data_IF_504977903922
#
_entry.id   IF_504977903922
#
_cell.length_a   1.000
_cell.length_b   1.000
_cell.length_c   1.000
_cell.angle_alpha   90.00
_cell.angle_beta   90.00
_cell.angle_gamma   90.00
#
_symmetry.space_group_name_H-M   'P 1'
#
loop_
_entity.id
_entity.type
_entity.pdbx_description
1 polymer ?
#
# COMPACT_ATOMS: atom_id res chain seq x y z
N UNK A 1 58.67 7.57 32.13
CA UNK A 1 57.68 7.49 32.26
C UNK A 1 56.44 8.32 32.85
N UNK A 2 56.51 9.82 32.83
CA UNK A 2 55.80 10.63 32.83
C UNK A 2 54.83 11.04 31.52
N UNK A 3 54.79 10.46 30.31
CA UNK A 3 54.26 10.65 28.89
C UNK A 3 53.49 9.38 29.32
N UNK A 4 53.75 8.65 29.81
CA UNK A 4 53.10 7.13 29.14
C UNK A 4 51.31 7.60 30.09
N UNK A 5 51.72 8.00 31.41
CA UNK A 5 50.69 8.11 32.26
C UNK A 5 50.00 9.78 31.85
N UNK A 6 50.14 10.20 31.08
CA UNK A 6 49.55 11.58 30.13
C UNK A 6 48.70 10.86 29.58
N UNK A 7 49.40 10.00 28.39
CA UNK A 7 48.27 9.51 27.26
C UNK A 7 47.29 8.58 28.41
N UNK A 8 47.12 7.83 28.87
CA UNK A 8 46.34 7.28 30.04
C UNK A 8 45.72 7.85 30.39
N UNK A 9 46.07 9.15 31.16
CA UNK A 9 45.05 10.03 31.78
C UNK A 9 43.98 10.83 30.37
N UNK A 10 45.08 11.15 29.17
CA UNK A 10 44.04 12.27 28.29
C UNK A 10 42.84 10.59 27.55
N UNK A 11 43.02 9.39 27.86
CA UNK A 11 42.32 8.00 27.48
C UNK A 11 41.31 8.33 28.47
N UNK A 12 41.36 8.25 29.55
CA UNK A 12 40.31 8.21 30.46
C UNK A 12 38.93 9.33 30.54
N UNK A 13 39.89 10.31 29.94
CA UNK A 13 38.75 11.65 30.11
C UNK A 13 38.26 11.38 28.94
N UNK A 14 38.71 10.95 27.66
CA UNK A 14 37.61 10.36 26.64
C UNK A 14 36.25 9.81 26.51
N UNK A 15 36.80 8.63 27.64
CA UNK A 15 35.55 7.62 28.17
C UNK A 15 35.18 8.35 28.89
N UNK A 16 35.17 9.46 29.28
CA UNK A 16 33.95 9.98 30.11
C UNK A 16 33.11 11.17 29.35
N UNK A 17 33.30 11.20 28.43
CA UNK A 17 32.95 12.52 27.51
C UNK A 17 31.41 11.52 26.65
N UNK A 18 31.74 10.56 26.55
CA UNK A 18 30.97 9.37 25.91
C UNK A 18 29.12 9.54 26.50
N UNK A 19 28.61 10.00 27.41
CA UNK A 19 27.44 10.33 28.20
C UNK A 19 26.06 11.15 27.36
N UNK A 20 25.88 10.51 26.35
CA UNK A 20 25.41 11.35 25.47
C UNK A 20 23.55 11.43 26.43
N UNK A 21 22.45 12.13 26.70
CA UNK A 21 21.78 12.25 27.45
C UNK A 21 20.61 11.56 26.24
N UNK A 22 20.02 10.59 26.71
CA UNK A 22 19.11 10.18 25.33
C UNK A 22 17.93 11.40 25.60
N UNK A 23 17.27 12.14 24.70
CA UNK A 23 16.52 12.93 24.54
C UNK A 23 15.07 11.92 25.58
N UNK A 24 14.71 12.42 26.57
CA UNK A 24 13.34 12.01 26.83
C UNK A 24 12.59 12.39 26.31
N UNK A 25 12.35 11.16 25.82
CA UNK A 25 11.91 10.68 24.04
C UNK A 25 9.74 10.58 24.75
N UNK A 26 9.50 11.99 25.05
CA UNK A 26 7.98 12.45 25.19
C UNK A 26 7.15 11.59 24.44
N UNK A 27 6.91 9.95 24.57
CA UNK A 27 6.11 9.05 23.71
C UNK A 27 4.63 9.93 23.82
N UNK A 28 4.11 10.22 22.68
CA UNK A 28 2.57 10.68 22.18
C UNK A 28 1.50 9.28 23.24
N UNK A 29 0.93 10.21 24.22
CA UNK A 29 -0.14 9.63 25.10
C UNK A 29 -0.72 8.50 24.10
N UNK A 30 -1.70 7.62 24.29
CA UNK A 30 -1.75 6.73 23.78
C UNK A 30 -3.36 7.22 22.62
N UNK A 31 -3.66 8.18 23.13
CA UNK A 31 -4.77 9.05 22.71
C UNK A 31 -4.08 9.93 21.56
N UNK A 32 -2.89 10.67 21.76
CA UNK A 32 -1.94 11.17 20.52
C UNK A 32 -2.01 10.68 19.52
N UNK A 33 -1.50 9.21 19.71
CA UNK A 33 -0.87 8.43 18.85
C UNK A 33 -2.08 7.81 18.09
N UNK A 34 -3.18 7.40 18.41
CA UNK A 34 -4.26 7.03 17.95
C UNK A 34 -5.08 8.24 16.87
N UNK A 35 -4.93 9.58 17.33
CA UNK A 35 -5.35 10.58 16.68
C UNK A 35 -4.49 10.88 15.29
N UNK A 36 -2.95 10.99 15.46
CA UNK A 36 -2.00 11.02 14.74
C UNK A 36 -2.27 9.77 13.36
N UNK A 37 -2.31 8.46 13.85
CA UNK A 37 -2.59 7.43 12.97
C UNK A 37 -4.22 7.75 12.56
N UNK A 38 -4.53 8.32 12.75
CA UNK A 38 -5.84 8.70 11.96
C UNK A 38 -5.88 9.38 11.07
N UNK A 39 -5.53 10.57 11.30
CA UNK A 39 -4.99 11.72 9.93
C UNK A 39 -4.11 10.91 9.14
N UNK A 40 -2.60 10.12 9.76
CA UNK A 40 -2.20 9.69 8.15
C UNK A 40 -3.07 8.96 7.67
N UNK A 41 -3.77 8.20 7.82
CA UNK A 41 -4.35 7.04 6.97
C UNK A 41 -5.02 7.91 6.39
N UNK A 42 -6.18 9.33 6.94
CA UNK A 42 -7.07 10.17 5.82
C UNK A 42 -6.15 10.34 5.07
N UNK A 43 -5.13 10.96 5.25
CA UNK A 43 -4.38 11.44 4.18
C UNK A 43 -3.71 10.64 3.30
N UNK A 44 -3.30 9.58 3.46
CA UNK A 44 -2.77 8.09 3.08
C UNK A 44 -4.28 7.62 2.24
N UNK A 45 -5.41 7.52 2.44
CA UNK A 45 -6.42 7.18 1.32
C UNK A 45 -6.52 8.38 0.75
N UNK A 46 -6.24 9.61 0.80
CA UNK A 46 -6.70 10.35 -0.22
C UNK A 46 -5.65 10.92 -1.51
N UNK A 47 -4.38 10.39 -1.20
CA UNK A 47 -3.40 10.73 -2.02
C UNK A 47 -3.82 9.35 -2.97
N UNK A 48 -4.05 8.17 -2.53
CA UNK A 48 -4.11 6.98 -3.05
C UNK A 48 -5.61 7.35 -4.28
N UNK A 49 -6.52 8.02 -3.59
CA UNK A 49 -7.38 8.17 -4.65
C UNK A 49 -7.33 8.80 -5.38
N UNK A 50 -6.20 10.36 -5.25
CA UNK A 50 -6.38 11.16 -6.10
C UNK A 50 -5.12 10.67 -7.58
N UNK A 51 -4.27 9.80 -6.98
CA UNK A 51 -3.35 8.36 -7.85
C UNK A 51 -3.97 7.99 -8.42
N UNK A 52 -5.23 7.45 -8.16
CA UNK A 52 -6.44 6.41 -8.77
C UNK A 52 -7.21 6.95 -10.10
N UNK A 53 -7.40 8.18 -9.52
CA UNK A 53 -8.52 9.29 -10.32
C UNK A 53 -7.52 9.61 -11.47
N UNK A 54 -6.65 9.90 -11.68
CA UNK A 54 -5.48 9.91 -12.40
C UNK A 54 -4.88 9.21 -13.27
N UNK A 55 -5.21 8.25 -12.67
CA UNK A 55 -4.51 6.86 -13.46
C UNK A 55 -6.03 6.59 -15.01
N UNK A 56 -7.05 6.75 -14.09
CA UNK A 56 -8.41 6.12 -14.46
C UNK A 56 -8.81 7.26 -15.54
N UNK A 57 -8.92 8.49 -15.08
CA UNK A 57 -8.86 9.55 -16.12
C UNK A 57 -8.24 9.52 -17.75
N UNK A 58 -6.67 8.65 -17.36
CA UNK A 58 -5.56 8.85 -18.17
C UNK A 58 -6.04 7.84 -19.53
N UNK A 59 -6.47 6.85 -18.57
CA UNK A 59 -6.13 5.22 -19.17
C UNK A 59 -7.62 4.83 -19.79
N UNK A 60 -9.01 5.42 -18.71
CA UNK A 60 -10.30 4.90 -19.28
C UNK A 60 -10.99 6.00 -19.32
N UNK A 61 -10.90 6.96 -19.75
CA UNK A 61 -12.15 7.78 -19.96
C UNK A 61 -13.56 7.98 -20.21
N UNK A 62 -14.09 6.26 -20.19
CA UNK A 62 -15.57 6.30 -19.79
C UNK A 62 -15.71 5.05 -18.88
N UNK A 63 -14.44 5.03 -17.76
CA UNK A 63 -14.67 4.35 -16.37
C UNK A 63 -15.93 5.14 -15.74
N UNK A 64 -16.89 3.88 -14.63
CA UNK A 64 -17.74 4.63 -14.31
C UNK A 64 -17.12 3.93 -12.61
N UNK A 65 -17.51 4.89 -11.71
CA UNK A 65 -17.27 5.08 -10.17
C UNK A 65 -18.20 4.32 -9.53
N UNK A 66 -18.57 3.56 -9.01
CA UNK A 66 -19.94 3.20 -7.99
C UNK A 66 -19.92 3.69 -6.57
N UNK A 67 -21.00 4.04 -5.67
CA UNK A 67 -20.91 4.24 -4.86
C UNK A 67 -19.88 3.65 -3.38
N UNK A 68 -19.58 2.71 -3.87
CA UNK A 68 -17.95 2.21 -3.06
C UNK A 68 -17.14 2.38 -3.32
N UNK A 69 -16.95 2.96 -4.48
CA UNK A 69 -15.28 3.37 -5.19
C UNK A 69 -14.50 2.94 -6.23
N UNK A 70 -15.72 1.31 -6.54
CA UNK A 70 -15.43 0.53 -7.43
C UNK A 70 -15.62 0.99 -8.74
N UNK A 71 -14.38 1.47 -9.64
CA UNK A 71 -14.36 1.63 -11.49
C UNK A 71 -13.66 0.95 -12.31
N UNK A 72 -15.08 0.63 -13.61
CA UNK A 72 -14.80 -0.16 -14.21
C UNK A 72 -15.56 0.44 -15.70
N UNK A 73 -15.02 -0.01 -16.43
CA UNK A 73 -15.39 -0.36 -17.90
C UNK A 73 -15.58 -1.44 -18.78
N UNK A 74 -17.16 -1.33 -19.24
CA UNK A 74 -17.41 -2.48 -19.92
C UNK A 74 -17.40 -2.11 -21.28
N UNK A 75 -16.23 -3.26 -21.76
CA UNK A 75 -16.28 -3.64 -23.05
C UNK A 75 -17.34 -4.17 -24.04
N UNK A 76 -17.59 -3.52 -25.07
CA UNK A 76 -18.51 -4.50 -25.94
C UNK A 76 -17.25 -6.07 -26.31
N UNK A 77 -19.25 -6.98 -26.43
CA UNK A 77 -18.52 -8.13 -26.63
C UNK A 77 -19.64 -8.56 -27.44
N UNK A 78 -18.90 -9.25 -28.82
CA UNK A 78 -20.06 -9.62 -30.01
C UNK A 78 -20.94 -10.65 -29.21
N UNK A 79 -20.46 -11.74 -28.78
CA UNK A 79 -21.73 -12.95 -28.12
C UNK A 79 -22.00 -12.88 -26.65
N UNK A 80 -22.23 -11.27 -25.86
CA UNK A 80 -22.82 -11.18 -24.62
C UNK A 80 -23.90 -11.80 -24.44
N UNK A 81 -24.38 -12.59 -23.50
CA UNK A 81 -25.13 -13.38 -22.88
C UNK A 81 -26.13 -12.67 -22.17
N UNK A 82 -26.86 -12.51 -21.89
CA UNK A 82 -28.30 -11.78 -21.34
C UNK A 82 -28.33 -12.80 -19.76
N UNK A 83 -27.67 -13.43 -19.42
CA UNK A 83 -27.36 -13.85 -17.97
C UNK A 83 -26.76 -13.49 -17.26
N UNK A 84 -26.88 -13.04 -16.38
CA UNK A 84 -26.00 -12.16 -15.22
C UNK A 84 -25.94 -12.98 -14.06
N UNK A 85 -24.78 -13.74 -13.67
CA UNK A 85 -24.62 -14.59 -12.67
C UNK A 85 -24.95 -13.99 -11.26
N UNK A 86 -25.91 -14.40 -10.29
CA UNK A 86 -26.29 -14.07 -8.92
C UNK A 86 -25.37 -14.73 -8.02
N UNK A 87 -25.64 -14.34 -6.51
CA UNK A 87 -25.01 -14.76 -5.17
C UNK A 87 -24.87 -16.19 -5.12
N UNK A 88 -24.15 -16.43 -4.48
CA UNK A 88 -23.47 -17.87 -4.52
C UNK A 88 -23.27 -18.82 -5.31
N UNK A 89 -23.85 -18.50 -6.88
CA UNK A 89 -23.43 -18.97 -8.14
C UNK A 89 -21.39 -19.32 -8.42
N UNK A 90 -21.48 -20.28 -8.93
CA UNK A 90 -20.15 -20.21 -9.22
C UNK A 90 -19.66 -20.10 -11.08
N UNK A 91 -18.85 -19.26 -10.77
CA UNK A 91 -18.59 -18.77 -12.50
C UNK A 91 -16.61 -19.12 -12.62
N UNK A 92 -16.50 -19.49 -13.66
CA UNK A 92 -15.20 -19.58 -14.17
C UNK A 92 -14.55 -18.22 -15.38
N UNK A 93 -13.36 -17.38 -14.92
CA UNK A 93 -13.31 -16.40 -16.11
C UNK A 93 -11.31 -16.51 -16.19
N UNK A 94 -11.18 -15.87 -17.00
CA UNK A 94 -10.08 -15.40 -17.59
C UNK A 94 -9.80 -14.18 -17.01
N UNK A 95 -8.36 -13.88 -16.33
CA UNK A 95 -7.95 -12.43 -15.96
C UNK A 95 -6.69 -12.10 -15.69
N UNK A 96 -6.50 -11.11 -16.05
CA UNK A 96 -4.98 -10.45 -15.71
C UNK A 96 -5.06 -9.64 -14.37
N UNK A 97 -4.44 -9.59 -13.49
CA UNK A 97 -4.04 -8.55 -12.05
C UNK A 97 -2.68 -7.91 -12.53
N UNK A 98 -2.64 -6.50 -12.95
CA UNK A 98 -1.55 -5.33 -12.89
C UNK A 98 -1.45 -3.92 -11.84
N UNK A 99 -0.77 -4.50 -11.07
CA UNK A 99 -0.37 -2.66 -10.81
C UNK A 99 -0.48 -1.74 -11.42
N UNK A 100 -1.18 -0.26 -11.41
CA UNK A 100 -0.66 1.26 -11.50
C UNK A 100 0.36 1.49 -12.19
N UNK A 101 1.19 0.49 -11.93
CA UNK A 101 2.82 1.20 -12.64
C UNK A 101 3.26 -0.06 -13.66
N UNK A 102 2.44 -1.23 -14.49
CA UNK A 102 2.53 -1.79 -15.26
C UNK A 102 2.94 -3.74 -14.70
N UNK A 103 2.85 -3.69 -13.43
CA UNK A 103 3.57 -5.01 -13.56
C UNK A 103 2.49 -5.82 -13.15
N UNK A 104 2.35 -6.79 -13.68
CA UNK A 104 1.58 -8.05 -13.47
C UNK A 104 1.81 -9.12 -12.55
N UNK A 105 0.48 -8.94 -11.34
CA UNK A 105 1.04 -9.95 -10.16
C UNK A 105 0.53 -11.20 -10.54
N UNK A 106 -0.90 -10.92 -11.31
CA UNK A 106 -1.36 -12.57 -11.47
C UNK A 106 -2.05 -12.86 -12.83
N UNK A 107 -2.15 -13.63 -13.30
CA UNK A 107 -2.58 -13.82 -14.68
C UNK A 107 -2.70 -15.24 -15.25
N UNK A 108 -4.06 -15.96 -15.23
CA UNK A 108 -4.52 -17.10 -15.63
C UNK A 108 -4.32 -17.49 -17.16
N UNK A 109 -4.19 -16.55 -17.96
CA UNK A 109 -3.44 -16.84 -19.35
C UNK A 109 -1.86 -17.39 -19.38
N UNK A 110 -1.54 -16.88 -18.23
CA UNK A 110 0.03 -17.25 -18.17
C UNK A 110 0.15 -18.28 -17.32
N UNK A 111 -0.51 -18.93 -16.84
CA UNK A 111 -1.16 -20.52 -15.81
C UNK A 111 -1.55 -21.09 -16.46
N UNK A 112 -2.63 -20.90 -17.57
CA UNK A 112 -2.83 -21.75 -18.84
C UNK A 112 -3.91 -22.78 -18.20
N UNK A 113 -4.86 -22.12 -17.03
CA UNK A 113 -6.04 -21.88 -16.44
C UNK A 113 -7.11 -21.27 -15.76
N UNK A 114 -8.59 -21.00 -16.27
CA UNK A 114 -9.23 -20.32 -16.13
C UNK A 114 -9.43 -20.50 -14.30
N UNK A 115 -9.47 -19.31 -13.73
CA UNK A 115 -9.98 -19.79 -11.92
C UNK A 115 -11.53 -19.74 -12.22
N UNK A 116 -11.82 -21.15 -11.22
CA UNK A 116 -13.31 -20.61 -10.55
C UNK A 116 -13.77 -20.50 -9.31
N UNK A 117 -14.79 -19.25 -9.11
CA UNK A 117 -14.69 -19.22 -7.55
C UNK A 117 -16.16 -18.79 -7.73
N UNK A 118 -16.53 -19.27 -6.06
CA UNK A 118 -18.43 -18.65 -6.00
C UNK A 118 -18.64 -17.17 -5.82
N UNK A 119 -19.44 -16.59 -6.45
CA UNK A 119 -19.70 -15.04 -5.78
C UNK A 119 -20.52 -14.89 -4.60
N UNK A 120 -20.01 -13.87 -3.73
CA UNK A 120 -20.52 -13.87 -2.11
C UNK A 120 -21.48 -12.91 -2.45
#
# INVERSE_FOLDING_TARGET
MTHFNFILFCFVFFLLTSCSDEPVRNQPSAKELKEKLIEHNQKKVRTEEDIIDSYVDKNYPKAQKTETGLRYVIFPAENRSDLVPGKAQKVTIDYDIELLNGNVIYSTKKEGLPEKFRIE
#
